data_IF_017213036899
#
_entry.id   IF_017213036899
#
_cell.length_a   1.000
_cell.length_b   1.000
_cell.length_c   1.000
_cell.angle_alpha   90.00
_cell.angle_beta   90.00
_cell.angle_gamma   90.00
#
_symmetry.space_group_name_H-M   'P 1'
#
loop_
_entity.id
_entity.type
_entity.pdbx_description
1 polymer ?
#
# COMPACT_ATOMS: atom_id res chain seq x y z
N UNK A 1 -23.38 4.27 -15.12
CA UNK A 1 -22.30 4.82 -15.22
C UNK A 1 -22.10 3.19 -15.81
N UNK A 2 -21.01 3.04 -16.81
CA UNK A 2 -20.92 1.96 -17.54
C UNK A 2 -19.96 1.20 -16.59
N UNK A 3 -19.63 -0.25 -16.40
CA UNK A 3 -19.23 -1.29 -15.36
C UNK A 3 -18.37 -1.72 -16.65
N UNK A 4 -16.67 -1.79 -16.69
CA UNK A 4 -15.75 -2.55 -17.46
C UNK A 4 -15.11 -3.60 -16.55
N UNK A 5 -15.19 -5.00 -16.45
CA UNK A 5 -14.63 -5.20 -15.75
C UNK A 5 -13.23 -5.97 -16.55
N UNK A 6 -12.09 -5.76 -15.92
CA UNK A 6 -10.71 -6.14 -16.13
C UNK A 6 -9.95 -6.95 -15.54
N UNK A 7 -9.01 -7.92 -16.18
CA UNK A 7 -8.01 -8.69 -15.06
C UNK A 7 -6.68 -8.26 -15.05
N UNK A 8 -5.86 -8.57 -13.95
CA UNK A 8 -4.80 -7.90 -13.69
C UNK A 8 -3.59 -8.26 -14.57
N UNK A 9 -3.04 -7.53 -15.15
CA UNK A 9 -1.76 -8.42 -16.40
C UNK A 9 -2.45 -9.17 -17.62
N UNK A 10 -3.36 -8.47 -17.79
CA UNK A 10 -4.26 -9.66 -19.13
C UNK A 10 -5.08 -8.60 -20.03
N UNK A 11 -5.04 -8.92 -21.47
CA UNK A 11 -4.98 -7.76 -22.17
C UNK A 11 -6.52 -8.07 -22.44
N UNK A 12 -7.42 -7.13 -22.26
CA UNK A 12 -9.26 -7.03 -23.11
C UNK A 12 -9.18 -6.17 -24.26
N UNK A 13 -9.63 -7.22 -24.80
CA UNK A 13 -9.75 -6.40 -26.56
C UNK A 13 -11.53 -5.67 -26.32
N UNK A 14 -11.25 -4.61 -27.40
CA UNK A 14 -12.84 -4.13 -27.92
C UNK A 14 -13.41 -3.43 -26.78
N UNK A 15 -12.79 -2.54 -25.96
CA UNK A 15 -13.46 -1.99 -25.21
C UNK A 15 -14.43 -0.63 -25.54
N UNK A 16 -15.39 -0.39 -25.75
CA UNK A 16 -16.02 0.72 -26.09
C UNK A 16 -15.70 1.78 -24.58
N UNK A 17 -14.78 2.95 -24.48
CA UNK A 17 -14.72 3.88 -24.06
C UNK A 17 -14.07 4.89 -24.88
N UNK A 18 -13.98 5.92 -24.01
CA UNK A 18 -13.80 7.48 -24.97
C UNK A 18 -12.64 7.38 -24.94
N UNK A 19 -12.04 8.67 -25.58
CA UNK A 19 -10.71 8.77 -26.11
C UNK A 19 -9.70 9.59 -24.68
N UNK A 20 -10.81 10.10 -24.15
CA UNK A 20 -10.12 10.80 -22.62
C UNK A 20 -9.88 9.52 -21.65
N UNK A 21 -10.77 8.79 -21.60
CA UNK A 21 -10.51 7.32 -20.73
C UNK A 21 -9.46 7.05 -20.83
N UNK A 22 -9.12 6.69 -22.28
CA UNK A 22 -8.14 6.00 -22.94
C UNK A 22 -6.70 6.79 -22.67
N UNK A 23 -6.69 7.98 -22.47
CA UNK A 23 -5.39 8.65 -22.56
C UNK A 23 -5.40 8.93 -21.03
N UNK A 24 -6.01 9.28 -19.96
CA UNK A 24 -6.45 9.38 -19.02
C UNK A 24 -6.04 7.61 -17.75
N UNK A 25 -6.29 6.35 -18.55
CA UNK A 25 -5.64 4.96 -17.87
C UNK A 25 -4.66 4.84 -18.18
N UNK A 26 -3.87 5.81 -18.92
CA UNK A 26 -1.99 5.12 -19.79
C UNK A 26 -1.94 6.54 -18.82
N UNK A 27 -2.18 7.72 -18.64
CA UNK A 27 -1.91 8.83 -17.99
C UNK A 27 -1.18 8.09 -16.65
N UNK A 28 -2.62 7.93 -16.27
CA UNK A 28 -2.54 7.04 -14.68
C UNK A 28 -1.61 5.92 -14.73
N UNK A 29 -0.57 5.33 -15.63
CA UNK A 29 -0.30 3.77 -15.59
C UNK A 29 -1.08 2.67 -15.29
N UNK A 30 -2.22 2.79 -15.26
CA UNK A 30 -3.36 2.01 -14.39
C UNK A 30 -2.97 0.78 -15.77
N UNK A 31 -3.30 0.96 -17.23
CA UNK A 31 -3.40 0.46 -18.24
C UNK A 31 -2.36 0.74 -19.47
N UNK A 32 -1.90 0.49 -20.22
CA UNK A 32 -1.45 0.72 -21.53
C UNK A 32 -2.62 0.31 -22.92
N UNK A 33 -3.33 1.51 -23.58
CA UNK A 33 -4.37 1.12 -24.57
C UNK A 33 -4.00 1.62 -25.37
N UNK A 34 -4.21 0.66 -26.16
CA UNK A 34 -3.90 0.87 -27.95
C UNK A 34 -5.53 0.56 -28.86
N UNK A 35 -5.49 1.37 -29.86
CA UNK A 35 -6.42 1.20 -30.70
C UNK A 35 -6.95 -0.08 -31.09
N UNK A 36 -8.81 -0.26 -31.06
CA UNK A 36 -8.83 -1.60 -31.73
C UNK A 36 -8.81 -1.93 -33.20
N UNK A 37 -8.94 -3.33 -33.46
CA UNK A 37 -8.68 -3.75 -35.31
C UNK A 37 -10.34 -2.69 -35.13
N UNK A 38 -11.54 -2.94 -34.11
CA UNK A 38 -13.11 -1.94 -34.73
C UNK A 38 -12.62 -0.63 -34.47
N UNK A 39 -13.24 0.47 -35.41
CA UNK A 39 -12.80 1.70 -35.15
C UNK A 39 -13.89 2.06 -33.90
N UNK A 40 -13.41 2.96 -33.07
CA UNK A 40 -14.12 3.72 -31.65
C UNK A 40 -14.03 3.07 -30.63
N UNK A 41 -13.26 1.72 -30.90
CA UNK A 41 -12.95 0.69 -29.71
C UNK A 41 -11.62 0.73 -28.90
N UNK A 42 -10.85 0.06 -28.09
CA UNK A 42 -9.84 0.00 -27.38
C UNK A 42 -9.21 -1.04 -27.10
N UNK A 43 -8.18 -1.43 -27.03
CA UNK A 43 -7.62 -2.49 -26.21
C UNK A 43 -6.77 -2.24 -25.27
N UNK A 44 -7.00 -3.14 -24.46
CA UNK A 44 -6.85 -2.61 -22.57
C UNK A 44 -5.64 -3.01 -22.27
N UNK A 45 -4.54 -3.04 -21.82
CA UNK A 45 -3.40 -4.36 -21.32
C UNK A 45 -3.21 -3.32 -19.95
N UNK A 46 -3.98 -4.13 -18.88
CA UNK A 46 -3.72 -4.09 -17.35
C UNK A 46 -2.73 -3.91 -17.03
N UNK A 47 -1.67 -2.94 -15.97
CA UNK A 47 -0.77 -3.64 -15.49
C UNK A 47 -0.54 -4.31 -14.07
N UNK A 48 0.67 -4.74 -13.41
CA UNK A 48 0.19 -5.06 -11.64
C UNK A 48 -0.49 -4.10 -11.09
N UNK A 49 -1.77 -3.87 -11.24
CA UNK A 49 -3.13 -3.14 -10.48
C UNK A 49 -4.06 -4.25 -10.15
N UNK A 50 -5.11 -4.09 -9.50
CA UNK A 50 -6.42 -4.60 -9.38
C UNK A 50 -7.40 -3.33 -8.05
N UNK A 51 -8.62 -3.47 -8.21
CA UNK A 51 -9.30 -2.60 -7.67
C UNK A 51 -10.47 -2.29 -8.27
N UNK A 52 -10.92 -1.05 -7.61
CA UNK A 52 -12.32 -0.19 -8.75
C UNK A 52 -11.44 1.18 -9.08
N UNK A 53 -11.88 1.81 -10.12
CA UNK A 53 -11.37 3.09 -10.34
C UNK A 53 -12.48 3.33 -11.53
N UNK A 54 -13.17 4.60 -11.44
CA UNK A 54 -14.09 5.13 -12.09
C UNK A 54 -13.31 6.51 -12.92
N UNK A 55 -13.51 7.00 -13.81
CA UNK A 55 -13.11 7.72 -15.22
C UNK A 55 -14.09 8.18 -16.00
N UNK A 56 -14.67 9.26 -16.21
CA UNK A 56 -15.24 9.81 -17.67
C UNK A 56 -16.98 9.23 -17.75
N UNK A 57 -17.38 8.77 -16.26
CA UNK A 57 -18.43 8.07 -16.47
C UNK A 57 -18.78 6.54 -16.69
N UNK A 58 -17.27 5.76 -16.52
CA UNK A 58 -16.88 4.23 -16.52
C UNK A 58 -16.35 4.01 -15.46
N UNK A 59 -16.61 2.74 -15.27
CA UNK A 59 -15.87 2.47 -14.05
C UNK A 59 -15.21 1.20 -14.19
N UNK A 60 -14.04 1.07 -13.73
CA UNK A 60 -13.16 -0.25 -14.57
C UNK A 60 -13.12 -0.96 -12.90
N UNK A 61 -13.65 -2.38 -12.84
CA UNK A 61 -13.05 -3.11 -11.80
C UNK A 61 -12.42 -4.59 -12.24
N UNK A 62 -10.75 -4.36 -11.23
CA UNK A 62 -9.71 -4.96 -12.22
C UNK A 62 -9.47 -6.05 -11.56
N UNK A 63 -9.81 -7.42 -11.35
CA UNK A 63 -10.17 -8.39 -10.89
C UNK A 63 -8.38 -8.82 -10.56
N UNK A 64 -7.66 -9.20 -9.73
CA UNK A 64 -6.45 -10.00 -8.99
C UNK A 64 -6.22 -10.77 -10.11
N UNK A 65 -4.84 -11.21 -9.92
CA UNK A 65 -3.89 -12.35 -10.48
C UNK A 65 -4.27 -13.89 -9.69
N UNK A 66 -3.99 -13.17 -8.39
CA UNK A 66 -4.78 -14.14 -6.85
C UNK A 66 -5.74 -14.25 -6.44
N UNK A 67 -6.15 -15.36 -5.72
CA UNK A 67 -7.42 -15.12 -5.11
C UNK A 67 -7.07 -13.90 -4.34
N UNK A 68 -8.48 -13.34 -4.09
CA UNK A 68 -8.78 -12.05 -3.19
C UNK A 68 -8.22 -11.93 -2.01
N UNK A 69 -8.49 -13.41 -1.11
CA UNK A 69 -8.07 -13.21 0.39
C UNK A 69 -6.53 -13.39 0.42
N UNK A 70 -6.06 -14.16 -0.50
CA UNK A 70 -4.16 -13.89 -0.44
C UNK A 70 -4.00 -12.75 -0.38
N UNK A 71 -4.30 -12.43 -1.89
CA UNK A 71 -3.40 -10.42 -2.07
C UNK A 71 -3.97 -9.58 -0.79
N UNK A 72 -4.83 -10.01 0.28
CA UNK A 72 -5.06 -8.85 1.52
C UNK A 72 -4.35 -9.76 2.59
N UNK A 73 -4.05 -11.14 2.75
CA UNK A 73 -3.24 -11.50 3.56
C UNK A 73 -1.51 -11.41 3.19
N UNK A 74 -1.14 -11.07 2.27
CA UNK A 74 0.29 -10.71 1.63
C UNK A 74 0.08 -8.94 1.76
N UNK A 75 -0.99 -8.42 1.54
CA UNK A 75 -0.35 -7.13 1.86
C UNK A 75 -0.84 -6.52 2.96
N UNK A 76 -1.68 -7.23 4.36
CA UNK A 76 -1.60 -7.14 5.47
C UNK A 76 0.03 -7.44 6.13
N UNK A 77 0.65 -8.54 5.85
CA UNK A 77 1.50 -9.14 6.44
C UNK A 77 2.90 -8.11 5.70
N UNK A 78 2.89 -7.83 4.68
CA UNK A 78 3.59 -6.64 4.13
C UNK A 78 3.95 -5.28 4.50
N UNK A 79 2.72 -5.41 5.32
CA UNK A 79 2.58 -3.69 6.24
C UNK A 79 3.02 -3.95 7.42
N UNK A 80 2.32 -4.73 7.97
CA UNK A 80 2.23 -4.82 9.61
C UNK A 80 3.01 -6.35 10.28
N UNK A 81 3.72 -7.29 9.34
CA UNK A 81 4.14 -8.23 9.39
C UNK A 81 3.26 -9.38 10.61
N UNK A 82 2.22 -9.26 10.32
CA UNK A 82 1.53 -9.84 11.14
C UNK A 82 0.48 -10.70 10.16
N UNK A 83 0.22 -11.86 10.24
CA UNK A 83 -0.39 -13.19 9.82
C UNK A 83 -2.02 -12.43 9.99
N UNK A 84 -2.82 -12.50 8.49
CA UNK A 84 -4.53 -12.67 8.64
C UNK A 84 -4.26 -13.53 7.49
N UNK A 85 -5.89 -14.28 7.96
CA UNK A 85 -6.27 -15.45 6.98
C UNK A 85 -7.90 -15.17 7.19
N UNK A 86 -8.09 -15.14 6.43
CA UNK A 86 -9.72 -14.88 5.81
C UNK A 86 -10.66 -16.17 6.19
N UNK A 87 -11.83 -15.54 6.96
CA UNK A 87 -12.66 -16.66 7.30
C UNK A 87 -13.45 -17.28 6.18
N UNK A 88 -13.90 -18.20 6.28
CA UNK A 88 -14.86 -19.06 5.37
C UNK A 88 -15.57 -18.16 4.39
N UNK A 89 -16.55 -17.01 5.18
CA UNK A 89 -17.42 -16.40 4.45
C UNK A 89 -16.83 -14.85 3.78
N UNK A 90 -15.59 -14.80 4.73
CA UNK A 90 -14.64 -14.18 3.90
C UNK A 90 -13.71 -13.95 2.61
N UNK A 91 -13.57 -15.40 2.37
CA UNK A 91 -13.26 -16.10 1.30
C UNK A 91 -14.17 -16.34 -0.16
N UNK A 92 -15.45 -15.57 0.46
CA UNK A 92 -16.50 -16.01 -0.56
C UNK A 92 -16.37 -14.41 -1.64
N UNK A 93 -15.85 -13.03 -0.47
CA UNK A 93 -15.89 -11.69 -0.96
C UNK A 93 -14.54 -11.87 -2.44
N UNK A 94 -15.60 -11.85 -3.67
CA UNK A 94 -14.78 -12.11 -4.78
C UNK A 94 -14.08 -10.35 -4.98
N UNK A 95 -14.67 -9.57 -4.44
CA UNK A 95 -14.08 -7.92 -4.87
C UNK A 95 -13.15 -7.74 -4.06
N UNK A 96 -11.86 -7.66 -4.02
CA UNK A 96 -10.60 -6.85 -3.66
C UNK A 96 -10.94 -5.87 -2.47
N UNK A 97 -11.77 -4.66 -3.15
CA UNK A 97 -11.94 -3.60 -2.45
C UNK A 97 -13.04 -3.99 -1.40
N UNK A 98 -13.77 -4.80 -1.59
CA UNK A 98 -14.99 -5.09 -0.97
C UNK A 98 -14.21 -6.06 0.43
N UNK A 99 -13.27 -6.97 0.11
CA UNK A 99 -12.68 -7.80 0.99
C UNK A 99 -11.99 -7.07 2.25
N UNK A 100 -10.95 -5.77 1.31
CA UNK A 100 -10.33 -5.20 2.41
C UNK A 100 -10.83 -4.42 3.37
N UNK A 101 -12.02 -3.51 2.62
CA UNK A 101 -13.30 -2.80 4.08
C UNK A 101 -13.46 -3.52 4.47
N UNK A 102 -14.21 -5.13 4.85
CA UNK A 102 -14.29 -5.99 5.77
C UNK A 102 -13.48 -6.04 6.34
N UNK A 103 -12.33 -6.47 6.27
CA UNK A 103 -10.96 -6.28 6.81
C UNK A 103 -10.39 -5.43 8.09
N UNK A 104 -10.81 -4.06 7.05
CA UNK A 104 -10.72 -3.26 8.17
C UNK A 104 -12.00 -2.81 9.47
N UNK A 105 -12.81 -3.06 8.88
CA UNK A 105 -13.81 -2.63 9.52
C UNK A 105 -14.04 -3.95 10.80
N UNK A 106 -13.61 -4.98 10.94
CA UNK A 106 -12.93 -6.07 11.88
C UNK A 106 -12.14 -5.78 12.52
N UNK A 107 -10.98 -5.32 12.27
CA UNK A 107 -9.56 -4.59 12.87
C UNK A 107 -9.84 -3.37 13.65
N UNK A 108 -10.48 -2.37 13.16
CA UNK A 108 -11.07 -1.24 13.47
C UNK A 108 -12.30 -1.75 14.83
N UNK A 109 -12.91 -2.60 14.59
CA UNK A 109 -13.59 -2.68 15.36
C UNK A 109 -12.59 -3.65 17.13
N UNK A 110 -11.96 -4.47 16.82
CA UNK A 110 -10.87 -4.81 17.16
C UNK A 110 -10.26 -3.88 18.26
N UNK A 111 -9.70 -3.00 17.63
CA UNK A 111 -9.32 -1.98 17.99
C UNK A 111 -9.50 -0.98 19.09
N UNK A 112 -11.06 -0.83 18.95
CA UNK A 112 -12.12 0.06 19.42
C UNK A 112 -12.63 -0.57 20.76
N UNK A 113 -12.43 -1.50 21.12
CA UNK A 113 -13.41 -2.42 22.18
C UNK A 113 -12.80 -1.36 23.59
N UNK A 114 -11.75 -0.97 23.55
CA UNK A 114 -11.71 -0.11 24.74
C UNK A 114 -11.70 1.69 24.22
N UNK A 115 -12.49 1.65 23.70
CA UNK A 115 -12.87 2.69 22.86
C UNK A 115 -11.70 3.76 22.40
N UNK A 116 -11.92 5.24 21.68
CA UNK A 116 -11.17 6.37 20.85
C UNK A 116 -9.69 6.51 21.81
N UNK A 117 -8.37 6.79 20.94
CA UNK A 117 -7.69 7.35 21.18
C UNK A 117 -7.87 8.62 22.00
N UNK A 118 -7.56 8.80 22.69
CA UNK A 118 -7.11 10.45 23.20
C UNK A 118 -5.52 10.82 23.10
N UNK A 119 -5.49 11.90 23.05
CA UNK A 119 -3.86 12.30 23.09
C UNK A 119 -4.33 14.08 23.52
N UNK A 120 -2.74 14.57 23.47
CA UNK A 120 -3.07 16.28 23.84
C UNK A 120 -2.75 17.17 22.62
N UNK A 121 -3.98 17.64 22.37
CA UNK A 121 -3.68 18.75 21.61
C UNK A 121 -3.04 20.50 21.72
N UNK A 122 -2.58 21.09 21.21
CA UNK A 122 -2.27 22.32 21.54
C UNK A 122 -3.38 23.13 21.00
N UNK A 123 -4.14 23.51 21.68
CA UNK A 123 -5.11 24.65 21.37
C UNK A 123 -5.00 25.95 21.75
N UNK A 124 -4.65 27.02 20.70
CA UNK A 124 -4.55 28.29 20.93
C UNK A 124 -6.04 29.05 20.48
N UNK A 125 -6.66 29.74 21.60
CA UNK A 125 -8.01 30.36 21.11
C UNK A 125 -8.10 31.83 22.39
N UNK A 126 -9.40 32.43 21.94
CA UNK A 126 -9.27 33.24 23.08
C UNK A 126 -10.25 32.90 23.88
N UNK A 127 -10.28 33.56 25.27
CA UNK A 127 -10.78 32.90 26.51
C UNK A 127 -11.16 34.07 27.53
N UNK A 128 -11.90 34.02 28.37
CA UNK A 128 -12.03 35.15 29.41
C UNK A 128 -11.46 33.99 30.70
N UNK A 129 -11.20 33.45 30.57
CA UNK A 129 -10.19 32.73 32.08
C UNK A 129 -9.05 32.65 31.39
N UNK A 130 -7.90 32.60 32.46
CA UNK A 130 -6.63 32.07 32.34
C UNK A 130 -6.43 30.38 32.31
N UNK A 131 -6.00 30.41 31.09
CA UNK A 131 -5.60 28.74 31.59
C UNK A 131 -4.25 28.67 30.18
N UNK A 132 -3.23 27.81 30.97
CA UNK A 132 -2.08 27.72 30.41
C UNK A 132 -1.30 28.91 29.83
N UNK A 133 -0.83 28.96 28.69
CA UNK A 133 0.11 29.68 28.40
C UNK A 133 -0.40 31.42 27.65
N UNK A 134 -0.30 32.09 28.23
CA UNK A 134 -0.66 33.69 27.39
C UNK A 134 0.21 33.42 26.47
N UNK A 135 -0.44 33.94 25.05
CA UNK A 135 0.15 34.42 23.86
C UNK A 135 0.66 35.67 24.05
N UNK A 136 1.38 36.45 25.36
CA UNK A 136 1.61 38.10 24.88
C UNK A 136 1.97 38.78 23.58
N UNK A 137 2.67 37.85 22.59
CA UNK A 137 2.48 38.55 21.09
C UNK A 137 1.19 39.01 20.52
N UNK A 138 0.23 37.97 20.16
CA UNK A 138 -0.96 38.11 20.15
C UNK A 138 -2.10 38.81 20.65
N UNK A 139 -2.25 38.73 21.93
CA UNK A 139 -2.36 39.39 22.89
C UNK A 139 -2.51 40.86 22.86
N UNK A 140 -1.20 41.16 22.36
CA UNK A 140 -0.42 42.88 22.42
C UNK A 140 -0.92 43.15 20.73
N UNK A 141 -0.86 42.54 19.88
CA UNK A 141 -0.82 42.92 18.63
C UNK A 141 -2.75 42.62 18.39
N UNK A 142 -3.77 41.97 18.83
CA UNK A 142 -5.01 42.08 18.86
C UNK A 142 -5.79 43.06 19.28
N UNK A 143 -5.71 43.05 20.44
CA UNK A 143 -5.83 43.36 21.69
C UNK A 143 -5.44 45.12 22.27
N UNK A 144 -4.70 45.29 21.89
CA UNK A 144 -4.40 46.68 22.02
C UNK A 144 -4.32 47.20 23.30
N UNK A 145 -3.68 46.49 23.97
CA UNK A 145 -3.40 46.36 25.34
C UNK A 145 -4.78 46.50 26.63
N UNK A 146 -6.04 45.83 25.87
CA UNK A 146 -6.80 45.38 26.60
C UNK A 146 -6.80 44.05 27.17
N UNK A 147 -7.00 43.66 28.28
CA UNK A 147 -6.57 42.70 29.06
C UNK A 147 -7.16 41.49 28.79
N UNK A 148 -8.82 41.93 28.16
CA UNK A 148 -9.66 40.35 28.27
C UNK A 148 -10.43 40.66 26.42
N UNK A 149 -10.57 39.97 25.95
CA UNK A 149 -10.48 38.33 26.02
C UNK A 149 -8.62 37.96 26.15
N UNK A 150 -8.33 37.06 26.94
CA UNK A 150 -6.80 36.33 27.07
C UNK A 150 -6.87 35.50 26.04
N UNK A 151 -5.75 35.74 25.08
CA UNK A 151 -5.46 35.20 23.86
C UNK A 151 -4.15 34.03 24.83
N UNK A 152 -4.66 32.82 25.13
CA UNK A 152 -4.61 31.64 25.58
C UNK A 152 -3.92 30.16 24.78
N UNK A 153 -3.08 29.67 25.33
CA UNK A 153 -2.69 28.33 24.46
C UNK A 153 -2.20 27.09 25.47
N UNK A 154 -3.12 26.30 25.77
CA UNK A 154 -2.86 25.48 26.44
C UNK A 154 -2.73 23.60 25.72
N UNK A 155 -2.78 22.86 26.69
CA UNK A 155 -3.10 21.31 26.10
C UNK A 155 -4.37 20.53 26.35
N UNK A 156 -5.30 20.85 25.47
CA UNK A 156 -6.23 19.85 25.55
C UNK A 156 -6.45 18.28 24.84
N UNK A 157 -6.81 17.61 26.32
CA UNK A 157 -6.84 16.00 26.12
C UNK A 157 -8.27 15.72 25.38
N UNK A 158 -8.25 15.43 24.36
CA UNK A 158 -9.21 15.09 23.58
C UNK A 158 -9.00 13.71 22.45
N UNK A 159 -10.34 13.44 22.13
CA UNK A 159 -10.41 12.12 21.05
C UNK A 159 -9.97 12.82 19.82
N UNK A 160 -10.05 14.08 19.49
CA UNK A 160 -10.18 14.31 18.21
C UNK A 160 -8.25 14.82 17.71
N UNK A 161 -7.97 13.64 17.62
CA UNK A 161 -6.85 13.11 17.30
C UNK A 161 -6.08 12.92 15.49
N UNK A 162 -4.99 13.43 15.25
CA UNK A 162 -4.75 12.86 13.99
C UNK A 162 -5.14 11.51 13.41
N UNK A 163 -4.93 10.43 14.42
CA UNK A 163 -4.75 8.75 14.07
C UNK A 163 -6.87 9.01 14.05
N UNK A 164 -7.18 9.38 14.93
CA UNK A 164 -8.86 9.48 14.78
C UNK A 164 -9.48 9.76 13.62
N UNK A 165 -9.08 11.36 13.24
CA UNK A 165 -9.88 11.61 12.03
C UNK A 165 -8.89 10.73 11.22
N UNK A 166 -8.30 9.99 10.66
CA UNK A 166 -8.09 9.09 9.50
C UNK A 166 -8.66 7.92 9.57
N UNK A 167 -9.29 7.84 10.85
CA UNK A 167 -9.53 6.16 10.98
C UNK A 167 -11.21 6.40 10.59
N UNK A 168 -11.52 7.81 10.92
CA UNK A 168 -13.30 8.23 10.41
C UNK A 168 -13.30 8.44 8.93
N UNK A 169 -12.34 9.29 8.86
CA UNK A 169 -12.05 9.28 6.79
C UNK A 169 -11.99 8.02 6.54
N UNK A 170 -11.26 7.25 6.49
CA UNK A 170 -11.37 5.48 6.29
C UNK A 170 -12.78 5.14 6.43
N UNK A 171 -13.48 4.94 7.30
CA UNK A 171 -14.58 4.28 7.76
C UNK A 171 -16.01 4.97 7.06
N UNK A 172 -15.75 6.74 6.56
CA UNK A 172 -16.88 7.51 5.85
C UNK A 172 -16.37 6.39 4.19
N UNK A 173 -15.32 6.54 3.91
CA UNK A 173 -14.51 5.92 2.54
C UNK A 173 -15.43 4.54 2.24
N UNK A 174 -15.37 3.60 3.60
CA UNK A 174 -15.51 2.37 3.50
C UNK A 174 -16.98 2.24 3.41
N UNK A 175 -17.76 3.06 3.99
CA UNK A 175 -19.33 2.87 4.04
C UNK A 175 -19.81 3.45 2.99
N UNK A 176 -19.51 4.19 2.18
CA UNK A 176 -19.21 5.27 0.83
C UNK A 176 -19.57 3.84 -0.33
N UNK A 177 -18.31 3.12 -0.01
CA UNK A 177 -17.99 1.80 -0.84
C UNK A 177 -19.04 1.16 -0.94
N UNK A 178 -19.16 0.56 -0.01
CA UNK A 178 -19.54 -1.16 0.52
C UNK A 178 -21.62 -1.13 0.32
N UNK A 179 -21.87 -0.10 0.14
CA UNK A 179 -23.08 -0.07 -0.06
C UNK A 179 -24.22 -0.89 -1.13
N UNK A 180 -23.34 -1.37 -2.18
CA UNK A 180 -23.59 -1.68 -3.24
C UNK A 180 -23.74 -3.40 -3.26
N UNK A 181 -23.03 -4.27 -2.40
CA UNK A 181 -22.82 -5.11 -2.24
C UNK A 181 -24.29 -6.26 -1.31
N UNK A 182 -24.80 -7.60 -1.52
CA UNK A 182 -25.64 -8.33 -0.77
C UNK A 182 -25.15 -9.01 -0.16
N UNK A 183 -23.66 -9.63 0.28
CA UNK A 183 -23.04 -10.13 0.63
C UNK A 183 -22.64 -10.17 1.70
N UNK A 184 -23.02 -11.49 2.59
CA UNK A 184 -23.27 -11.33 4.58
C UNK A 184 -21.98 -10.81 4.95
N UNK A 185 -21.05 -11.26 4.35
CA UNK A 185 -19.55 -10.23 5.44
C UNK A 185 -19.72 -9.04 5.20
N UNK A 186 -20.42 -8.57 4.22
CA UNK A 186 -20.22 -7.16 3.81
C UNK A 186 -21.41 -6.17 4.32
N UNK A 187 -22.59 -6.82 4.23
CA UNK A 187 -23.45 -6.23 5.57
C UNK A 187 -22.66 -6.62 6.65
N UNK A 188 -22.48 -7.31 7.44
CA UNK A 188 -21.82 -7.45 8.66
C UNK A 188 -20.73 -6.33 9.22
N UNK A 189 -19.69 -6.02 7.98
CA UNK A 189 -18.57 -5.23 7.83
C UNK A 189 -19.68 -3.74 7.97
N UNK A 190 -20.59 -3.31 7.27
CA UNK A 190 -21.11 -1.83 6.88
C UNK A 190 -21.89 -2.38 8.60
N UNK A 191 -22.71 -3.18 8.94
CA UNK A 191 -23.19 -2.64 10.35
C UNK A 191 -22.23 -2.46 11.59
N UNK A 192 -20.92 -2.73 11.71
CA UNK A 192 -19.95 -3.03 12.23
C UNK A 192 -19.41 -1.02 12.27
N UNK A 193 -18.89 -0.61 10.72
CA UNK A 193 -18.68 0.58 10.70
C UNK A 193 -19.60 1.63 11.51
N UNK A 194 -20.86 1.50 10.84
CA UNK A 194 -22.46 2.29 11.38
C UNK A 194 -21.99 2.65 12.59
N UNK A 195 -21.89 1.51 13.58
CA UNK A 195 -21.62 0.95 14.90
C UNK A 195 -20.14 2.46 15.15
N UNK A 196 -19.21 1.75 14.99
CA UNK A 196 -18.06 2.18 15.35
C UNK A 196 -18.01 3.51 14.84
N UNK A 197 -18.45 4.16 13.22
CA UNK A 197 -18.46 5.45 13.20
C UNK A 197 -18.96 6.49 14.01
N UNK A 198 -20.63 6.18 15.03
CA UNK A 198 -21.23 6.38 16.39
C UNK A 198 -20.27 6.60 17.37
N UNK A 199 -19.08 5.84 17.19
CA UNK A 199 -18.29 7.11 18.51
C UNK A 199 -17.64 7.70 18.43
N UNK A 200 -17.12 8.02 17.15
CA UNK A 200 -16.61 9.47 16.56
C UNK A 200 -17.11 10.88 16.46
N UNK A 201 -18.08 11.14 17.86
CA UNK A 201 -19.40 12.26 17.87
C UNK A 201 -17.89 13.61 17.66
N UNK A 202 -17.05 13.53 18.52
CA UNK A 202 -15.92 14.44 18.76
C UNK A 202 -15.02 14.61 18.37
N UNK A 203 -14.70 13.40 16.85
CA UNK A 203 -13.53 13.64 15.92
C UNK A 203 -14.37 14.55 14.38
N UNK A 204 -13.49 15.44 14.16
CA UNK A 204 -13.03 16.28 13.15
C UNK A 204 -13.68 15.52 12.03
N UNK A 205 -13.80 15.66 11.13
CA UNK A 205 -14.04 15.32 9.58
C UNK A 205 -13.56 15.81 8.11
N UNK A 206 -11.95 14.61 8.04
CA UNK A 206 -11.44 14.95 6.87
C UNK A 206 -12.20 15.61 5.82
N UNK A 207 -11.99 16.86 5.28
CA UNK A 207 -12.55 17.62 3.84
C UNK A 207 -12.19 16.46 3.01
N UNK A 208 -12.87 16.45 1.73
CA UNK A 208 -12.79 15.88 0.39
C UNK A 208 -11.52 16.35 -0.11
N UNK A 209 -11.09 17.29 -0.17
CA UNK A 209 -9.36 17.27 -0.60
C UNK A 209 -8.35 17.87 0.62
N UNK A 210 -8.54 17.76 1.66
CA UNK A 210 -7.89 17.97 2.78
C UNK A 210 -6.59 16.35 2.80
N UNK A 211 -5.23 16.84 3.33
CA UNK A 211 -4.66 15.87 3.15
C UNK A 211 -4.71 14.63 4.51
N UNK A 212 -4.39 13.74 4.94
CA UNK A 212 -4.62 13.16 6.14
C UNK A 212 -3.10 14.23 6.69
N UNK A 213 -3.47 13.94 7.89
CA UNK A 213 -2.28 14.73 9.10
C UNK A 213 -1.70 13.44 9.46
N UNK A 214 -0.10 13.92 9.55
CA UNK A 214 0.85 12.73 10.08
C UNK A 214 0.61 12.57 11.38
N UNK A 215 0.56 11.36 11.88
CA UNK A 215 0.85 10.51 12.88
C UNK A 215 1.87 10.15 13.26
N UNK A 216 2.42 9.60 14.36
CA UNK A 216 3.67 8.69 14.70
C UNK A 216 3.55 7.37 15.64
N UNK A 217 3.61 6.27 15.11
CA UNK A 217 3.62 5.07 15.83
C UNK A 217 4.18 5.63 17.56
N UNK A 218 3.84 5.30 18.70
CA UNK A 218 4.24 5.12 19.76
C UNK A 218 3.47 4.00 20.56
N UNK A 219 3.85 3.50 22.04
CA UNK A 219 3.22 2.87 22.78
C UNK A 219 1.58 2.61 23.11
N UNK A 220 1.46 4.12 23.15
CA UNK A 220 0.14 4.84 23.37
C UNK A 220 -0.59 3.87 22.13
N UNK A 221 -0.22 4.18 21.11
CA UNK A 221 -1.29 4.20 20.15
C UNK A 221 -1.33 2.65 19.00
N UNK A 222 -0.25 1.78 19.63
CA UNK A 222 0.32 0.68 19.61
C UNK A 222 -1.24 -0.41 18.85
N UNK A 223 -2.06 -0.54 19.40
CA UNK A 223 -3.28 -1.32 18.89
C UNK A 223 -3.78 -0.88 18.01
N UNK A 224 -3.62 0.73 17.48
CA UNK A 224 -4.21 1.47 16.21
C UNK A 224 -3.24 1.64 15.14
N UNK A 225 -1.71 0.65 15.03
CA UNK A 225 -0.96 0.97 14.03
C UNK A 225 -1.51 0.27 12.56
N UNK A 226 -2.08 -1.02 13.58
CA UNK A 226 -2.43 -2.01 11.62
C UNK A 226 -4.11 -1.45 11.55
N UNK A 227 -4.80 -0.69 11.97
CA UNK A 227 -6.00 -0.11 11.68
C UNK A 227 -5.61 1.30 10.68
N UNK A 228 -4.77 1.46 11.07
CA UNK A 228 -4.28 3.07 10.86
C UNK A 228 -3.67 2.40 9.27
N UNK A 229 -2.79 1.88 9.33
CA UNK A 229 -1.60 1.57 7.94
C UNK A 229 -3.24 1.14 7.00
N UNK A 230 -4.37 0.72 7.20
CA UNK A 230 -5.29 0.08 6.63
C UNK A 230 -6.17 1.19 5.94
N UNK A 231 -6.42 2.04 6.35
CA UNK A 231 -7.08 3.48 6.60
C UNK A 231 -6.10 4.22 5.86
N UNK A 232 -4.88 4.44 6.12
CA UNK A 232 -3.92 5.15 5.17
C UNK A 232 -4.03 4.89 3.84
N UNK A 233 -4.18 3.34 3.50
CA UNK A 233 -4.16 2.38 2.23
C UNK A 233 -5.28 2.89 1.66
N UNK A 234 -6.64 2.84 2.24
CA UNK A 234 -7.81 2.87 1.97
C UNK A 234 -8.32 4.65 1.31
N UNK A 235 -6.93 5.98 2.05
CA UNK A 235 -7.30 7.04 1.73
C UNK A 235 -6.35 7.42 0.35
N UNK A 236 -4.89 6.39 0.54
CA UNK A 236 -4.41 6.91 -0.47
C UNK A 236 -4.96 6.65 -1.57
N UNK A 237 -5.83 6.03 -1.97
CA UNK A 237 -6.30 5.06 -3.13
C UNK A 237 -7.02 6.17 -3.66
N UNK A 238 -7.52 7.46 -2.96
CA UNK A 238 -8.57 8.93 -2.79
C UNK A 238 -7.39 10.05 -3.86
N UNK A 239 -6.05 9.71 -3.16
CA UNK A 239 -5.28 10.74 -4.23
C UNK A 239 -4.82 10.69 -5.25
N UNK A 240 -4.88 9.47 -5.98
CA UNK A 240 -5.74 10.01 -7.22
C UNK A 240 -6.40 10.39 -8.06
N UNK A 241 -7.46 11.25 -7.24
CA UNK A 241 -8.06 12.01 -7.81
C UNK A 241 -8.17 13.40 -7.72
N UNK A 242 -7.24 13.93 -7.01
CA UNK A 242 -6.95 15.40 -6.82
C UNK A 242 -6.09 16.57 -7.88
N UNK A 243 -5.45 15.32 -8.25
CA UNK A 243 -4.83 15.58 -9.67
C UNK A 243 -5.56 16.03 -10.97
N UNK A 244 -6.76 15.58 -11.28
CA UNK A 244 -7.18 15.69 -12.80
C UNK A 244 -8.80 16.59 -12.38
N UNK A 245 -8.41 17.68 -12.41
CA UNK A 245 -9.60 18.64 -12.62
C UNK A 245 -10.99 18.59 -12.94
N UNK A 246 -11.85 19.01 -12.10
CA UNK A 246 -13.23 18.66 -12.20
C UNK A 246 -14.03 17.74 -12.45
N UNK A 247 -13.37 16.23 -12.68
CA UNK A 247 -13.88 15.02 -12.79
C UNK A 247 -13.77 14.20 -11.85
N UNK A 248 -14.79 13.59 -10.85
CA UNK A 248 -14.35 12.96 -9.42
C UNK A 248 -14.35 11.32 -10.27
N UNK A 249 -13.17 11.00 -9.96
CA UNK A 249 -12.83 9.84 -10.15
C UNK A 249 -12.75 8.89 -8.73
N UNK A 250 -13.19 8.22 -8.84
CA UNK A 250 -13.37 7.53 -7.28
C UNK A 250 -12.84 6.09 -7.90
N UNK A 251 -11.79 5.27 -6.42
CA UNK A 251 -11.28 4.17 -6.61
C UNK A 251 -10.61 3.81 -5.82
N UNK A 252 -10.51 2.70 -5.52
CA UNK A 252 -9.30 2.01 -4.83
C UNK A 252 -8.21 1.20 -5.04
N UNK A 253 -7.28 1.49 -6.06
CA UNK A 253 -5.71 0.70 -6.48
C UNK A 253 -4.97 0.28 -5.69
N UNK A 254 -4.55 -0.86 -5.86
CA UNK A 254 -3.69 -2.36 -5.31
C UNK A 254 -2.23 -2.45 -6.10
N UNK A 255 -1.06 -1.99 -5.93
CA UNK A 255 0.12 -2.02 -6.78
C UNK A 255 0.65 -3.42 -6.26
N UNK A 256 -0.16 -4.80 -6.81
CA UNK A 256 0.32 -5.86 -6.22
C UNK A 256 1.55 -6.62 -6.32
N UNK A 257 2.34 -5.88 -7.56
CA UNK A 257 3.85 -6.40 -7.22
C UNK A 257 4.35 -5.89 -6.11
N UNK A 258 4.17 -4.10 -5.80
CA UNK A 258 4.65 -3.71 -4.58
C UNK A 258 4.54 -4.47 -3.14
N UNK A 259 3.33 -5.09 -3.20
CA UNK A 259 2.56 -6.01 -2.08
C UNK A 259 3.61 -7.35 -2.20
N UNK A 260 4.05 -7.63 -3.30
CA UNK A 260 4.58 -8.56 -3.60
C UNK A 260 6.45 -8.52 -2.66
N UNK A 261 6.91 -7.22 -3.36
CA UNK A 261 8.25 -6.71 -3.09
C UNK A 261 8.15 -6.37 -1.63
N UNK A 262 7.52 -5.90 -1.25
CA UNK A 262 7.14 -5.76 0.31
C UNK A 262 6.78 -6.74 1.45
N UNK A 263 6.48 -8.05 0.46
CA UNK A 263 6.05 -9.15 1.20
C UNK A 263 7.21 -9.95 1.67
N UNK A 264 8.39 -10.01 0.49
CA UNK A 264 9.07 -10.59 0.15
C UNK A 264 10.75 -9.57 1.16
N UNK A 265 10.69 -8.57 0.76
CA UNK A 265 11.24 -7.77 1.96
C UNK A 265 11.16 -8.17 3.80
N UNK A 266 9.69 -7.63 3.76
CA UNK A 266 9.43 -8.48 4.95
C UNK A 266 9.92 -9.66 6.17
N UNK A 267 9.68 -10.72 5.34
CA UNK A 267 10.01 -12.16 5.32
C UNK A 267 11.59 -12.37 5.55
N UNK A 268 12.20 -11.65 4.61
CA UNK A 268 13.91 -11.41 4.78
C UNK A 268 14.32 -10.86 6.53
N UNK A 269 13.79 -9.97 6.50
CA UNK A 269 13.88 -9.21 7.74
C UNK A 269 13.37 -9.99 8.85
N UNK A 270 12.66 -10.47 8.86
CA UNK A 270 11.59 -11.61 10.10
C UNK A 270 12.71 -12.93 9.99
N UNK A 271 13.32 -13.26 9.12
CA UNK A 271 14.36 -14.02 9.09
C UNK A 271 15.65 -14.19 9.44
N UNK A 272 16.26 -13.22 9.38
CA UNK A 272 17.63 -12.90 9.39
C UNK A 272 18.14 -11.52 10.54
N UNK A 273 19.05 -11.52 10.49
CA UNK A 273 19.68 -10.62 11.85
C UNK A 273 19.13 -9.34 11.63
N UNK A 274 18.58 -8.69 12.60
CA UNK A 274 18.54 -7.53 12.98
C UNK A 274 19.38 -6.36 11.96
N UNK A 275 19.05 -5.69 11.21
CA UNK A 275 20.26 -4.85 10.40
C UNK A 275 20.65 -4.98 9.33
N UNK A 276 20.59 -6.39 8.90
CA UNK A 276 21.37 -7.57 7.69
C UNK A 276 20.80 -6.85 6.02
N UNK A 277 19.30 -6.58 6.46
CA UNK A 277 18.37 -6.29 5.27
C UNK A 277 17.94 -4.84 4.82
N UNK A 278 18.50 -4.42 3.42
CA UNK A 278 18.45 -2.97 3.39
C UNK A 278 17.83 -3.33 1.79
N UNK A 279 15.98 -2.37 1.44
CA UNK A 279 15.27 -2.19 0.58
C UNK A 279 15.96 -1.15 -0.25
N UNK A 280 15.68 -1.35 -1.42
CA UNK A 280 15.76 -0.24 -2.46
C UNK A 280 17.03 0.75 -2.05
N UNK A 281 17.99 0.41 -1.88
CA UNK A 281 19.25 1.06 -1.68
C UNK A 281 19.75 1.65 -3.11
N UNK A 282 20.10 2.84 -3.27
CA UNK A 282 20.29 3.52 -4.44
C UNK A 282 22.34 3.70 -4.33
N UNK A 283 23.16 2.80 -5.80
CA UNK A 283 24.47 2.85 -5.92
C UNK A 283 24.75 3.04 -7.15
N UNK A 284 25.44 4.40 -6.90
CA UNK A 284 25.80 4.63 -8.74
C UNK A 284 26.45 3.06 -9.21
N UNK A 285 26.08 3.62 -10.70
CA UNK A 285 26.62 2.46 -11.47
C UNK A 285 28.52 2.51 -12.01
N UNK A 286 28.71 3.78 -12.00
CA UNK A 286 30.36 3.90 -11.83
C UNK A 286 30.50 5.23 -11.48
N UNK A 287 31.54 5.62 -11.29
CA UNK A 287 32.25 6.83 -10.60
C UNK A 287 32.36 7.79 -11.91
N UNK A 288 32.08 7.21 -13.14
CA UNK A 288 31.89 8.55 -14.27
C UNK A 288 30.58 8.85 -14.60
N UNK A 289 29.69 8.33 -13.93
CA UNK A 289 28.09 8.40 -14.25
C UNK A 289 27.52 9.15 -13.22
N UNK A 290 26.36 9.76 -13.71
CA UNK A 290 24.82 9.95 -12.15
C UNK A 290 23.96 8.77 -12.88
N UNK A 291 24.01 7.72 -13.67
CA UNK A 291 23.13 6.46 -13.71
C UNK A 291 23.50 5.76 -12.14
N UNK A 292 22.30 5.40 -11.32
CA UNK A 292 21.97 4.18 -10.42
C UNK A 292 21.42 3.54 -10.73
N UNK A 293 21.89 2.24 -9.95
CA UNK A 293 21.13 0.97 -9.92
C UNK A 293 20.06 0.97 -8.83
N UNK A 294 19.20 -0.33 -8.44
CA UNK A 294 18.21 0.37 -7.29
C UNK A 294 18.17 -0.91 -6.88
N UNK A 295 18.71 -2.36 -6.55
CA UNK A 295 17.94 -3.27 -6.33
C UNK A 295 16.76 -3.83 -4.87
N UNK A 296 15.82 -4.36 -5.30
CA UNK A 296 15.45 -4.42 -4.57
C UNK A 296 15.58 -4.79 -2.45
N UNK A 297 16.62 -5.73 -2.90
CA UNK A 297 16.95 -6.27 -1.43
C UNK A 297 18.50 -6.00 -1.71
N UNK A 298 18.87 -5.90 -0.25
CA UNK A 298 20.55 -5.85 -0.41
C UNK A 298 20.74 -6.28 1.09
N UNK A 299 21.34 -7.75 1.22
CA UNK A 299 21.68 -8.31 2.34
C UNK A 299 23.18 -8.17 2.60
N UNK A 300 23.45 -7.95 3.90
CA UNK A 300 24.72 -7.37 4.41
C UNK A 300 25.22 -8.34 5.74
N UNK A 301 25.93 -8.38 5.83
CA UNK A 301 26.98 -9.14 6.63
C UNK A 301 27.88 -8.12 7.95
N UNK A 302 28.81 -8.77 8.38
CA UNK A 302 29.91 -8.01 9.00
C UNK A 302 31.02 -7.01 8.53
N UNK A 303 31.02 -7.42 7.63
CA UNK A 303 32.35 -7.38 6.05
C UNK A 303 31.69 -6.63 5.13
N UNK A 304 30.07 -5.99 4.97
CA UNK A 304 29.74 -5.54 3.54
C UNK A 304 28.81 -6.35 3.32
N UNK A 305 28.08 -5.87 1.88
CA UNK A 305 26.99 -6.26 1.31
C UNK A 305 27.42 -7.83 0.29
N UNK A 306 26.71 -8.68 0.70
CA UNK A 306 27.13 -10.29 0.57
C UNK A 306 26.46 -10.83 -0.51
N UNK A 307 24.92 -10.38 -0.33
CA UNK A 307 24.03 -10.81 -1.15
C UNK A 307 23.06 -9.66 -1.71
N UNK A 308 22.48 -9.43 -3.39
CA UNK A 308 22.02 -9.34 -3.86
C UNK A 308 20.52 -9.56 -4.53
N UNK A 309 18.98 -8.89 -4.36
CA UNK A 309 18.07 -9.47 -5.00
C UNK A 309 17.09 -8.78 -6.16
N UNK A 310 16.23 -9.26 -6.63
CA UNK A 310 15.41 -8.26 -7.12
C UNK A 310 13.98 -9.07 -7.21
N UNK A 311 13.09 -8.57 -6.95
CA UNK A 311 11.60 -9.36 -7.44
C UNK A 311 10.86 -9.16 -8.21
N UNK A 312 10.30 -10.19 -9.26
CA UNK A 312 9.34 -10.08 -10.26
C UNK A 312 8.11 -10.54 -10.07
N UNK A 313 7.23 -9.80 -10.29
CA UNK A 313 5.75 -10.70 -9.70
C UNK A 313 5.24 -11.22 -11.62
N UNK A 314 5.83 -11.58 -11.47
CA UNK A 314 5.46 -12.21 -13.17
C UNK A 314 5.67 -13.78 -13.00
N UNK A 315 4.91 -14.30 -13.90
CA UNK A 315 4.96 -16.22 -13.86
C UNK A 315 6.36 -16.23 -14.28
N UNK A 316 7.59 -17.04 -13.81
CA UNK A 316 8.97 -17.21 -14.45
C UNK A 316 8.98 -18.48 -15.33
N UNK A 317 8.19 -18.72 -15.74
CA UNK A 317 8.19 -19.83 -17.08
C UNK A 317 8.94 -19.18 -18.38
N UNK A 318 9.09 -17.83 -18.38
CA UNK A 318 9.57 -17.02 -19.33
C UNK A 318 10.52 -15.84 -19.25
N UNK A 319 12.08 -16.57 -18.42
CA UNK A 319 13.27 -15.42 -18.41
C UNK A 319 13.37 -14.33 -19.55
N UNK A 320 12.70 -13.16 -19.34
CA UNK A 320 12.85 -11.94 -19.28
C UNK A 320 14.69 -11.61 -19.25
N UNK A 321 15.39 -11.74 -21.02
CA UNK A 321 16.39 -10.75 -21.16
C UNK A 321 17.20 -9.78 -20.42
N UNK A 322 15.84 -8.58 -20.10
CA UNK A 322 16.03 -7.26 -19.22
C UNK A 322 16.46 -7.87 -17.85
N UNK A 323 15.93 -8.69 -17.27
CA UNK A 323 15.96 -9.55 -16.17
C UNK A 323 17.04 -9.78 -15.71
N UNK A 324 17.84 -10.96 -16.70
CA UNK A 324 18.92 -10.84 -16.35
C UNK A 324 19.84 -10.29 -16.86
N UNK A 325 20.03 -9.27 -17.40
CA UNK A 325 20.61 -8.22 -17.61
C UNK A 325 20.79 -7.39 -16.40
N UNK A 326 19.73 -6.95 -16.09
CA UNK A 326 19.52 -6.42 -14.83
C UNK A 326 20.50 -7.05 -13.45
N UNK A 327 20.16 -8.53 -13.11
CA UNK A 327 20.55 -9.33 -12.13
C UNK A 327 22.41 -9.30 -12.26
N UNK A 328 22.96 -9.13 -13.64
CA UNK A 328 24.27 -9.56 -13.81
C UNK A 328 24.93 -7.91 -13.11
N UNK A 329 24.43 -6.56 -13.89
CA UNK A 329 24.46 -5.11 -13.40
C UNK A 329 24.66 -5.03 -12.07
N UNK A 330 23.71 -5.93 -11.49
CA UNK A 330 23.67 -5.70 -9.68
C UNK A 330 25.03 -6.63 -9.15
N UNK A 331 24.84 -8.13 -9.27
CA UNK A 331 25.86 -8.61 -8.98
C UNK A 331 27.65 -8.05 -9.45
N UNK A 332 27.22 -7.46 -10.61
CA UNK A 332 28.86 -6.44 -10.67
C UNK A 332 28.82 -5.35 -9.73
N UNK A 333 28.27 -4.56 -10.11
CA UNK A 333 28.27 -3.41 -9.21
C UNK A 333 28.28 -3.33 -7.51
N UNK A 334 27.95 -4.33 -7.30
CA UNK A 334 28.44 -4.92 -5.73
C UNK A 334 29.37 -5.66 -5.46
N UNK A 335 30.32 -6.21 -6.72
CA UNK A 335 31.66 -7.28 -5.81
C UNK A 335 31.08 -8.49 -5.95
N UNK A 336 29.73 -8.97 -6.30
CA UNK A 336 29.26 -10.53 -6.20
C UNK A 336 29.82 -11.17 -7.03
N UNK A 337 29.91 -12.39 -6.90
CA UNK A 337 29.82 -13.84 -7.97
C UNK A 337 28.08 -14.00 -8.30
N UNK A 338 27.39 -13.43 -7.52
CA UNK A 338 25.83 -14.42 -7.88
C UNK A 338 25.06 -12.89 -7.40
N UNK A 339 23.93 -12.85 -8.18
CA UNK A 339 22.54 -12.42 -7.59
C UNK A 339 21.39 -13.06 -7.73
N UNK A 340 20.69 -12.49 -7.10
CA UNK A 340 18.75 -13.62 -7.13
C UNK A 340 17.86 -12.72 -7.30
N UNK A 341 16.88 -13.48 -8.47
CA UNK A 341 15.52 -12.74 -8.99
C UNK A 341 14.85 -13.70 -8.23
N UNK A 342 13.58 -13.27 -7.84
CA UNK A 342 12.67 -13.89 -6.72
C UNK A 342 11.10 -13.99 -7.56
N UNK A 343 10.97 -14.77 -8.56
CA UNK A 343 9.59 -14.73 -9.05
C UNK A 343 8.64 -14.94 -7.84
N UNK A 344 7.12 -14.80 -8.09
CA UNK A 344 6.30 -14.34 -7.85
C UNK A 344 5.42 -16.14 -7.84
N UNK A 345 5.63 -16.44 -9.37
CA UNK A 345 4.49 -17.81 -9.26
C UNK A 345 5.15 -18.73 -9.04
N UNK A 346 5.00 -19.88 -9.86
CA UNK A 346 5.41 -21.76 -9.78
C UNK A 346 6.58 -21.36 -10.38
N UNK A 347 7.51 -22.07 -10.20
CA UNK A 347 8.47 -22.77 -11.04
C UNK A 347 9.49 -23.64 -9.99
N UNK A 348 10.29 -24.00 -11.06
CA UNK A 348 11.39 -25.24 -10.68
C UNK A 348 13.04 -24.00 -9.73
N UNK A 349 13.49 -23.80 -9.07
CA UNK A 349 14.72 -23.37 -8.87
C UNK A 349 15.82 -23.96 -9.80
N UNK A 350 16.46 -22.68 -10.24
CA UNK A 350 17.72 -22.93 -11.13
C UNK A 350 18.79 -21.90 -10.70
N UNK A 351 20.28 -21.82 -11.55
CA UNK A 351 21.17 -21.46 -11.31
C UNK A 351 21.56 -21.19 -12.83
N UNK A 352 22.06 -19.61 -13.56
CA UNK A 352 22.47 -19.76 -14.72
C UNK A 352 23.53 -19.30 -14.60
N UNK A 353 24.87 -19.69 -15.47
CA UNK A 353 26.00 -19.64 -15.25
C UNK A 353 26.50 -18.25 -16.20
N UNK A 354 26.30 -17.04 -15.93
CA UNK A 354 27.27 -15.97 -17.38
C UNK A 354 28.20 -16.35 -18.03
N UNK A 355 27.84 -16.94 -19.25
CA UNK A 355 29.33 -17.06 -19.96
C UNK A 355 30.49 -16.09 -20.20
N UNK A 356 31.40 -16.16 -20.34
CA UNK A 356 33.12 -15.66 -19.95
C UNK A 356 32.98 -14.36 -18.62
N UNK A 357 32.34 -14.66 -17.64
CA UNK A 357 32.14 -14.33 -16.32
C UNK A 357 32.13 -15.08 -14.92
N UNK A 358 32.50 -15.18 -13.79
CA UNK A 358 32.42 -15.97 -13.01
C UNK A 358 31.01 -15.78 -11.66
N UNK A 359 29.69 -14.93 -12.88
CA UNK A 359 28.76 -14.23 -12.30
C UNK A 359 27.81 -15.36 -12.55
N UNK A 360 27.22 -15.74 -11.03
CA UNK A 360 25.70 -16.72 -11.72
C UNK A 360 24.71 -15.84 -10.82
N UNK A 361 23.57 -15.96 -12.18
CA UNK A 361 21.82 -15.63 -11.39
C UNK A 361 21.43 -16.53 -11.23
N UNK A 362 20.83 -16.45 -9.48
CA UNK A 362 19.87 -17.01 -9.60
C UNK A 362 17.97 -17.11 -9.21
N UNK A 363 17.37 -18.42 -10.06
CA UNK A 363 16.45 -17.62 -10.05
C UNK A 363 15.78 -18.65 -8.88
N UNK A 364 15.04 -18.15 -8.09
CA UNK A 364 14.11 -18.91 -7.01
C UNK A 364 12.55 -18.18 -7.41
N UNK A 365 11.87 -18.67 -6.49
CA UNK A 365 10.50 -18.98 -7.26
C UNK A 365 9.65 -19.33 -5.63
N UNK A 366 8.56 -18.02 -5.35
CA UNK A 366 8.05 -17.38 -4.07
C UNK A 366 6.52 -17.66 -4.50
N UNK A 367 5.76 -18.47 -4.83
CA UNK A 367 4.51 -18.88 -4.94
C UNK A 367 3.59 -18.25 -4.03
N UNK A 368 3.15 -16.77 -4.59
CA UNK A 368 2.08 -16.35 -3.91
C UNK A 368 0.46 -17.13 -3.76
N UNK A 369 0.12 -17.60 -4.22
CA UNK A 369 -1.13 -18.83 -4.70
C UNK A 369 -1.25 -19.49 -3.36
N UNK A 370 -0.22 -19.86 -2.62
CA UNK A 370 0.38 -20.70 -1.21
C UNK A 370 -0.55 -19.92 0.25
N UNK A 371 -0.64 -20.44 0.81
CA UNK A 371 -1.06 -20.02 2.39
C UNK A 371 0.26 -19.32 2.55
N UNK A 372 -0.47 -18.48 3.26
CA UNK A 372 0.94 -16.84 3.78
C UNK A 372 1.65 -17.43 4.40
N UNK A 373 1.62 -18.66 6.08
CA UNK A 373 2.69 -19.30 6.43
C UNK A 373 3.88 -20.02 5.52
N UNK A 374 3.17 -20.83 5.08
CA UNK A 374 4.11 -21.71 3.32
C UNK A 374 5.00 -20.89 2.67
N UNK A 375 4.46 -19.50 2.17
CA UNK A 375 4.97 -18.48 1.82
C UNK A 375 6.44 -17.79 2.53
N UNK A 376 6.06 -17.61 3.56
CA UNK A 376 7.19 -17.04 4.61
C UNK A 376 8.36 -18.28 4.24
N UNK A 377 7.71 -19.46 4.87
CA UNK A 377 8.71 -20.28 5.10
C UNK A 377 9.53 -20.73 4.49
N UNK A 378 8.96 -20.83 2.75
CA UNK A 378 9.40 -20.28 1.45
C UNK A 378 10.87 -19.14 1.06
N UNK A 379 10.50 -17.95 1.53
CA UNK A 379 11.12 -16.87 1.27
C UNK A 379 11.77 -17.06 2.69
N UNK A 380 12.20 -17.33 3.53
CA UNK A 380 12.94 -17.55 4.56
C UNK A 380 14.01 -18.44 4.42
N UNK A 381 13.71 -19.74 3.80
CA UNK A 381 14.66 -20.69 3.36
C UNK A 381 15.60 -20.06 1.76
N UNK A 382 14.99 -19.14 1.08
CA UNK A 382 15.84 -18.35 -0.25
C UNK A 382 16.65 -17.44 0.87
N UNK A 383 16.31 -16.72 2.02
CA UNK A 383 16.91 -15.66 3.17
C UNK A 383 17.92 -16.22 3.41
N UNK A 384 17.86 -17.68 3.69
CA UNK A 384 19.22 -18.19 4.31
C UNK A 384 20.04 -18.60 3.81
N UNK A 385 19.89 -19.06 2.70
CA UNK A 385 20.82 -19.39 1.52
C UNK A 385 21.55 -18.58 0.83
N UNK A 386 20.89 -17.81 0.98
CA UNK A 386 21.54 -15.98 0.47
C UNK A 386 22.73 -15.45 1.30
N UNK A 387 22.21 -15.28 2.93
CA UNK A 387 22.89 -15.54 4.03
C UNK A 387 24.06 -15.63 4.08
N UNK A 388 24.02 -17.42 4.18
CA UNK A 388 24.95 -18.36 4.45
C UNK A 388 25.99 -18.65 3.26
N UNK A 389 26.23 -17.84 2.23
CA UNK A 389 27.07 -18.15 1.09
C UNK A 389 28.40 -17.51 1.82
#
# INVERSE_FOLDING_TARGET
MQTITLREATPTRGCGISPATAHWLTAKKIATVQPSATAGYFDIFTGNVCGIVSSHGTQFEIAPKLPTHRLISLLTYSRTGLTWEASPTQQQVRDVVDLLMVYFASELSEALRFGLLRGYETTSKQSRFYRGRLRLKDQLSRHQMRIQPLEVQYQNFTSNIPENQILLAAVNTALDTLTKCSDTAVETAVRQLRRVRATFRDVTTLGLHEQAPRWSPNALNKKFHHPLDIAELILSSKGIEAQAGRQRSQGVLIETWRVFETAVARAFRDSLPAGSVSTQQSRRLSPDTAATIRPDLVISDEYGPCAVADTKYKDGNSLHRDDLYQAVVYATVYGLSSSTLIYAGRGSDRDIRISGSDITIQIRFADTSLPLSEFQARVAEIAHHMFNR
#
